data_IF_850837446315
#
_entry.id   IF_850837446315
#
_cell.length_a   1.000
_cell.length_b   1.000
_cell.length_c   1.000
_cell.angle_alpha   90.00
_cell.angle_beta   90.00
_cell.angle_gamma   90.00
#
_symmetry.space_group_name_H-M   'P 1'
#
loop_
_entity.id
_entity.type
_entity.pdbx_description
1 polymer ?
#
# COMPACT_ATOMS: atom_id res chain seq x y z
N UNK A 1 -0.72 -11.53 -4.31
CA UNK A 1 -1.32 -10.26 -4.94
C UNK A 1 -0.89 -9.69 -6.26
N UNK A 2 -1.61 -9.13 -6.85
CA UNK A 2 -0.29 -7.74 -7.64
C UNK A 2 -1.59 -6.75 -8.24
N UNK A 3 -1.07 -5.32 -7.84
CA UNK A 3 -1.48 -4.51 -8.70
C UNK A 3 -1.23 -4.53 -10.13
N UNK A 4 -2.41 -4.26 -10.91
CA UNK A 4 -2.74 -3.99 -12.27
C UNK A 4 -3.64 -2.83 -12.59
N UNK A 5 -3.20 -1.74 -13.39
CA UNK A 5 -3.98 -0.79 -13.28
C UNK A 5 -4.44 0.06 -12.10
N UNK A 6 -5.93 0.16 -12.20
CA UNK A 6 -6.31 0.35 -10.66
C UNK A 6 -6.46 -0.71 -9.63
N UNK A 7 -6.41 -1.71 -9.91
CA UNK A 7 -6.73 -3.04 -9.55
C UNK A 7 -5.66 -3.59 -8.71
N UNK A 8 -6.07 -4.17 -7.26
CA UNK A 8 -5.62 -5.54 -6.61
C UNK A 8 -6.10 -6.61 -6.48
N UNK A 9 -5.27 -7.61 -7.40
CA UNK A 9 -5.69 -9.03 -7.76
C UNK A 9 -5.26 -9.62 -7.11
N UNK A 10 -5.78 -10.98 -6.37
CA UNK A 10 -5.44 -12.52 -5.83
C UNK A 10 -5.99 -13.34 -6.96
N UNK A 11 -5.36 -13.94 -8.16
CA UNK A 11 -5.39 -14.83 -8.91
C UNK A 11 -7.00 -14.22 -9.71
N UNK A 12 -8.10 -14.86 -9.39
CA UNK A 12 -9.44 -14.04 -9.99
C UNK A 12 -9.83 -13.42 -9.52
N UNK A 13 -9.59 -13.21 -8.30
CA UNK A 13 -10.54 -12.25 -7.33
C UNK A 13 -9.64 -10.66 -7.34
N UNK A 14 -10.46 -9.96 -7.22
CA UNK A 14 -9.92 -8.77 -7.18
C UNK A 14 -10.07 -8.39 -5.74
N UNK A 15 -9.27 -8.38 -5.16
CA UNK A 15 -9.07 -7.42 -3.21
C UNK A 15 -9.46 -5.95 -3.45
N UNK A 16 -8.86 -5.40 -4.08
CA UNK A 16 -9.18 -3.47 -3.97
C UNK A 16 -9.07 -3.29 -5.48
N UNK A 17 -10.05 -1.92 -5.24
CA UNK A 17 -9.93 -1.14 -6.62
C UNK A 17 -9.29 0.00 -6.06
N UNK A 18 -8.49 0.75 -6.95
CA UNK A 18 -8.56 2.25 -6.48
C UNK A 18 -8.91 3.15 -7.58
N UNK A 19 -9.35 4.57 -7.45
CA UNK A 19 -9.71 5.38 -8.24
C UNK A 19 -9.05 6.98 -7.87
N UNK A 20 -9.27 8.06 -8.33
CA UNK A 20 -8.03 9.28 -8.07
C UNK A 20 -8.79 9.32 -6.64
N UNK A 21 -10.17 9.61 -5.96
CA UNK A 21 -10.30 10.15 -4.90
C UNK A 21 -10.61 9.24 -3.95
N UNK A 22 -10.39 7.48 -3.90
CA UNK A 22 -10.70 6.74 -3.29
C UNK A 22 -9.99 5.23 -3.13
N UNK A 23 -9.58 4.41 -2.56
CA UNK A 23 -8.88 2.80 -2.09
C UNK A 23 -9.75 2.35 -1.48
N UNK A 24 -10.82 1.15 -2.46
CA UNK A 24 -11.80 0.31 -2.16
C UNK A 24 -11.40 -1.04 -1.47
N UNK A 25 -11.44 -1.58 -0.44
CA UNK A 25 -11.00 -2.76 -0.42
C UNK A 25 -12.61 -3.92 0.61
N UNK A 26 -13.48 -4.85 -0.32
CA UNK A 26 -14.41 -4.93 0.33
C UNK A 26 -15.69 -4.32 0.08
N UNK A 27 -15.79 -4.34 1.82
CA UNK A 27 -16.86 -2.92 2.07
C UNK A 27 -16.59 -1.81 2.33
N UNK A 28 -15.12 -1.57 2.70
CA UNK A 28 -14.53 0.06 3.63
C UNK A 28 -13.58 0.69 1.78
N UNK A 29 -14.27 1.49 1.97
CA UNK A 29 -13.86 2.61 1.12
C UNK A 29 -13.09 3.79 1.78
N UNK A 30 -11.52 3.90 1.50
CA UNK A 30 -10.79 4.84 2.02
C UNK A 30 -11.02 5.79 1.22
N UNK A 31 -11.11 7.00 1.39
CA UNK A 31 -11.29 8.83 0.73
C UNK A 31 -9.81 9.12 0.80
N UNK A 32 -9.22 9.09 -0.29
CA UNK A 32 -7.73 9.65 -0.57
C UNK A 32 -8.19 11.35 -0.53
N UNK A 33 -6.76 11.75 0.30
CA UNK A 33 -6.86 13.30 0.79
C UNK A 33 -5.25 13.67 0.04
N UNK A 34 -4.83 12.43 0.09
CA UNK A 34 -3.09 13.27 -0.71
C UNK A 34 -2.31 12.08 -1.45
N UNK A 35 -2.16 12.68 -2.10
CA UNK A 35 -1.02 11.55 -3.42
C UNK A 35 0.20 12.07 -3.43
N UNK A 36 0.63 12.46 -2.57
CA UNK A 36 2.08 13.71 -2.89
C UNK A 36 3.51 12.48 -2.53
N UNK A 37 4.22 12.49 -3.13
CA UNK A 37 5.23 11.11 -3.03
C UNK A 37 5.71 10.96 -1.55
N UNK A 38 5.82 12.72 -0.76
CA UNK A 38 6.15 12.95 0.41
C UNK A 38 5.36 12.40 1.77
N UNK A 39 3.89 12.34 1.75
CA UNK A 39 2.88 12.08 2.26
C UNK A 39 1.42 11.85 1.59
N UNK A 40 1.38 10.42 1.21
CA UNK A 40 -0.11 9.65 1.07
C UNK A 40 -0.71 9.64 2.13
N UNK A 41 -2.34 10.18 1.94
CA UNK A 41 -3.37 10.23 3.06
C UNK A 41 -4.33 10.24 2.52
N UNK A 42 -5.17 9.28 3.66
CA UNK A 42 -6.64 8.74 3.42
C UNK A 42 -7.21 8.95 4.51
N UNK A 43 -8.75 8.58 4.48
CA UNK A 43 -9.36 8.36 5.82
C UNK A 43 -10.69 7.40 5.52
N UNK A 44 -11.11 6.63 6.80
CA UNK A 44 -11.42 5.75 6.58
C UNK A 44 -13.26 6.00 7.02
N UNK A 45 -14.66 5.66 6.23
CA UNK A 45 -15.93 6.44 6.83
C UNK A 45 -15.90 6.69 8.32
N UNK A 46 -15.24 5.18 9.41
CA UNK A 46 -15.31 5.97 10.21
C UNK A 46 -14.63 7.13 11.36
N UNK A 47 -13.91 7.94 10.33
CA UNK A 47 -12.81 8.83 10.55
C UNK A 47 -11.44 8.54 10.99
N UNK A 48 -11.25 7.15 11.00
CA UNK A 48 -9.85 6.61 10.85
C UNK A 48 -9.19 7.21 9.98
N UNK A 49 -7.52 7.41 10.46
CA UNK A 49 -6.71 7.89 9.49
C UNK A 49 -5.84 6.56 8.68
N UNK A 50 -5.43 6.76 7.53
CA UNK A 50 -4.25 6.01 6.87
C UNK A 50 -3.45 7.28 6.70
N UNK A 51 -2.26 7.00 6.75
CA UNK A 51 -0.95 7.29 6.17
C UNK A 51 0.38 7.37 5.62
N UNK A 52 0.92 7.41 4.97
CA UNK A 52 2.61 6.70 4.52
C UNK A 52 3.08 7.82 3.87
N UNK A 53 4.13 8.16 4.73
CA UNK A 53 5.14 9.35 4.70
C UNK A 53 6.62 9.06 4.40
N UNK A 54 7.39 10.05 3.59
CA UNK A 54 8.54 9.50 3.32
C UNK A 54 9.46 9.81 4.19
N UNK A 55 10.30 8.88 4.98
CA UNK A 55 11.11 8.89 6.53
C UNK A 55 12.60 9.17 5.87
N UNK A 56 12.94 10.43 5.19
CA UNK A 56 14.22 10.62 5.11
C UNK A 56 14.29 11.19 3.56
N UNK A 57 15.78 11.29 3.13
CA UNK A 57 15.74 12.38 1.87
C UNK A 57 15.66 11.82 0.74
N UNK A 58 15.85 10.35 0.39
CA UNK A 58 15.76 9.98 -0.38
C UNK A 58 14.14 8.83 -0.37
N UNK A 59 13.62 8.14 -1.61
CA UNK A 59 12.44 7.41 -1.25
C UNK A 59 12.60 5.87 -0.78
N UNK A 60 13.70 5.29 -0.12
CA UNK A 60 14.44 4.33 0.79
C UNK A 60 13.47 3.49 1.81
N UNK A 61 12.62 4.68 2.17
CA UNK A 61 12.19 4.74 3.78
C UNK A 61 11.07 5.35 3.42
N UNK A 62 9.91 4.61 4.11
CA UNK A 62 8.80 5.09 4.37
C UNK A 62 8.42 4.46 5.52
N UNK A 63 7.51 5.36 6.40
CA UNK A 63 7.00 5.00 7.55
C UNK A 63 5.07 4.66 7.53
N UNK A 64 4.45 4.06 7.89
CA UNK A 64 3.00 4.37 7.57
C UNK A 64 1.90 4.56 8.98
N UNK A 65 1.32 4.87 9.53
CA UNK A 65 -0.10 4.52 10.36
C UNK A 65 -0.81 4.93 10.01
N UNK A 66 -2.08 3.37 9.93
CA UNK A 66 -2.92 2.98 9.61
C UNK A 66 -3.94 2.56 10.75
N UNK A 67 -4.92 3.24 10.99
CA UNK A 67 -5.53 3.41 12.37
C UNK A 67 -5.27 2.72 13.41
N UNK A 68 -4.58 3.71 13.95
CA UNK A 68 -3.20 3.41 14.90
C UNK A 68 -2.33 2.19 15.04
N UNK A 69 -2.30 1.31 13.74
CA UNK A 69 -1.00 0.71 13.82
C UNK A 69 -0.12 1.08 13.23
N UNK A 70 1.43 1.22 13.46
CA UNK A 70 2.34 1.69 12.89
C UNK A 70 3.48 0.66 11.82
N UNK A 71 3.71 1.07 10.81
CA UNK A 71 4.49 0.25 10.30
C UNK A 71 6.16 0.93 9.30
N UNK A 72 6.61 0.44 8.88
CA UNK A 72 7.92 0.60 8.33
C UNK A 72 7.74 0.06 6.69
N UNK A 73 8.02 1.11 5.70
CA UNK A 73 8.18 0.23 4.17
C UNK A 73 9.57 0.13 3.68
N UNK A 74 10.67 -0.38 3.76
CA UNK A 74 12.01 -0.42 4.10
C UNK A 74 12.31 -0.74 1.83
N UNK A 75 12.83 0.08 1.33
CA UNK A 75 13.62 -0.39 0.12
C UNK A 75 14.56 -1.50 0.48
N UNK A 76 14.95 -2.62 -0.09
CA UNK A 76 15.49 -4.03 0.39
C UNK A 76 16.65 -4.00 -1.09
N UNK A 77 16.06 -3.63 -2.19
CA UNK A 77 16.64 -3.22 -3.47
C UNK A 77 16.28 -3.14 -4.88
N UNK A 78 16.35 -2.14 -5.64
CA UNK A 78 15.65 -1.50 -6.88
C UNK A 78 14.61 -1.30 -6.50
N UNK A 79 13.55 -2.13 -6.57
CA UNK A 79 12.08 -1.70 -6.86
C UNK A 79 11.19 -2.54 -5.87
N UNK A 80 12.18 -3.07 -4.86
CA UNK A 80 11.47 -4.34 -3.95
C UNK A 80 11.76 -3.47 -2.56
N UNK A 81 10.45 -3.90 -1.58
CA UNK A 81 10.76 -3.51 -0.02
C UNK A 81 9.44 -4.54 0.69
N UNK A 82 9.97 -4.17 2.09
CA UNK A 82 9.65 -5.07 3.27
C UNK A 82 8.87 -4.34 3.60
N UNK A 83 7.79 -4.90 3.98
CA UNK A 83 6.65 -3.94 4.80
C UNK A 83 6.63 -4.39 6.57
N UNK A 84 7.27 -3.84 7.13
CA UNK A 84 7.12 -4.16 8.75
C UNK A 84 6.47 -3.82 9.45
N UNK A 85 5.75 -4.31 10.96
CA UNK A 85 5.29 -4.32 11.98
C UNK A 85 5.75 -3.36 12.76
N UNK A 86 4.61 -2.77 14.10
CA UNK A 86 5.39 -2.75 15.20
C UNK A 86 6.87 -3.30 15.91
N UNK A 87 6.57 -4.12 15.64
CA UNK A 87 7.43 -5.76 16.05
C UNK A 87 8.69 -5.84 15.28
N UNK A 88 8.68 -5.29 14.53
CA UNK A 88 9.85 -5.50 13.00
C UNK A 88 9.36 -6.54 11.98
N UNK A 89 8.36 -7.25 12.50
CA UNK A 89 8.04 -8.45 11.31
C UNK A 89 7.45 -8.13 10.22
N UNK A 90 8.32 -8.65 9.03
CA UNK A 90 7.48 -8.72 7.84
C UNK A 90 6.41 -9.62 8.18
N UNK A 91 5.13 -8.34 7.69
CA UNK A 91 3.91 -8.52 6.92
C UNK A 91 3.78 -8.99 5.55
N UNK A 92 4.15 -8.10 4.75
CA UNK A 92 3.77 -8.15 3.23
C UNK A 92 5.64 -7.71 2.82
N UNK A 93 5.50 -8.09 1.27
CA UNK A 93 6.95 -7.58 0.82
C UNK A 93 6.24 -6.87 -0.87
N UNK A 94 6.46 -6.04 -1.45
CA UNK A 94 6.36 -5.66 -3.08
C UNK A 94 7.39 -5.41 -3.64
N UNK A 95 7.34 -5.29 -5.08
CA UNK A 95 8.13 -5.58 -6.25
C UNK A 95 7.58 -5.09 -7.31
N UNK A 96 8.03 -3.73 -7.51
CA UNK A 96 7.33 -3.11 -8.85
C UNK A 96 8.07 -3.53 -10.25
N UNK A 97 7.26 -3.56 -10.86
CA UNK A 97 7.55 -4.17 -12.41
C UNK A 97 8.23 -3.39 -13.30
N UNK A 98 8.76 -3.94 -14.02
CA UNK A 98 9.05 -2.76 -15.64
C UNK A 98 7.93 -2.29 -16.21
N UNK A 99 6.49 -3.06 -16.58
CA UNK A 99 5.25 -2.65 -17.23
C UNK A 99 4.36 -1.90 -16.19
N UNK A 100 4.66 -1.38 -14.76
CA UNK A 100 3.87 -0.60 -14.17
C UNK A 100 3.51 -1.23 -13.11
N UNK A 101 3.19 -2.76 -12.93
CA UNK A 101 2.29 -3.56 -11.96
C UNK A 101 3.41 -3.28 -11.11
N UNK A 102 2.57 -3.66 -9.68
CA UNK A 102 3.46 -4.01 -8.39
C UNK A 102 2.55 -5.36 -7.64
N UNK A 103 3.70 -5.97 -7.72
CA UNK A 103 3.82 -7.47 -7.04
C UNK A 103 3.54 -6.85 -5.30
N UNK A 104 2.86 -7.85 -4.42
CA UNK A 104 2.29 -7.88 -3.00
C UNK A 104 2.31 -9.32 -3.06
N UNK A 105 3.41 -9.38 -1.90
CA UNK A 105 3.44 -10.33 -1.27
C UNK A 105 3.31 -10.28 -0.01
N UNK A 106 1.90 -10.90 0.51
CA UNK A 106 1.43 -10.54 1.91
C UNK A 106 1.74 -11.92 2.50
N UNK A 107 2.12 -11.72 3.32
CA UNK A 107 2.71 -13.40 4.41
C UNK A 107 1.70 -14.02 4.93
N UNK A 108 1.91 -15.33 5.38
CA UNK A 108 0.62 -16.51 5.62
C UNK A 108 0.20 -15.87 7.41
N UNK A 109 1.20 -15.52 7.88
CA UNK A 109 0.84 -15.39 8.96
C UNK A 109 -0.07 -13.77 9.80
N UNK A 110 0.36 -12.65 8.90
CA UNK A 110 -0.38 -11.41 8.50
C UNK A 110 -1.68 -11.84 8.49
N UNK A 111 -2.68 -13.20 7.36
CA UNK A 111 -3.74 -13.04 6.92
C UNK A 111 -4.47 -13.22 8.02
N UNK A 112 -3.78 -13.91 9.29
CA UNK A 112 -4.26 -14.18 10.56
C UNK A 112 -5.23 -12.85 11.47
N UNK A 113 -4.34 -12.14 11.48
CA UNK A 113 -4.35 -10.79 11.80
C UNK A 113 -5.94 -9.76 11.20
N UNK A 114 -6.57 -10.39 10.66
CA UNK A 114 -7.99 -10.06 9.79
C UNK A 114 -8.29 -9.39 9.13
N UNK A 115 -9.66 -8.87 8.72
CA UNK A 115 -9.52 -7.35 7.58
C UNK A 115 -8.77 -5.90 7.44
N UNK A 116 -8.61 -5.88 8.93
CA UNK A 116 -7.97 -4.34 9.19
C UNK A 116 -6.71 -4.63 8.56
N UNK A 117 -5.70 -5.46 8.99
CA UNK A 117 -4.43 -5.89 8.03
C UNK A 117 -4.53 -5.72 6.95
N UNK A 118 -5.47 -6.32 6.22
CA UNK A 118 -5.47 -6.41 4.67
C UNK A 118 -5.90 -5.04 4.22
N UNK A 119 -6.47 -3.95 4.81
CA UNK A 119 -6.98 -2.95 4.22
C UNK A 119 -5.37 -2.03 4.63
N UNK A 120 -4.81 -1.95 5.66
CA UNK A 120 -3.74 -1.28 5.87
C UNK A 120 -2.70 -1.77 4.81
N UNK A 121 -2.21 -3.44 4.02
CA UNK A 121 -1.40 -3.44 3.10
C UNK A 121 -2.08 -3.38 1.67
N UNK A 122 -3.40 -2.96 1.75
CA UNK A 122 -4.06 -2.44 0.44
C UNK A 122 -3.76 -1.19 0.20
N UNK A 123 -4.06 -0.29 1.26
CA UNK A 123 -3.08 1.23 1.23
C UNK A 123 -2.63 1.09 1.37
N UNK A 124 -0.88 0.68 1.72
CA UNK A 124 0.28 0.75 1.85
C UNK A 124 1.24 0.56 0.55
N UNK A 125 0.55 -0.85 -0.13
CA UNK A 125 1.08 -1.20 -1.53
C UNK A 125 0.18 0.01 -2.42
N UNK A 126 -0.98 0.53 -2.56
CA UNK A 126 -1.64 1.36 -3.43
C UNK A 126 -0.40 2.45 -3.20
N UNK A 127 -0.54 3.61 -2.13
CA UNK A 127 0.87 4.20 -2.29
C UNK A 127 1.95 4.00 -2.78
N UNK A 128 2.45 2.82 -2.18
CA UNK A 128 3.58 1.99 -2.96
C UNK A 128 3.73 2.11 -5.05
N UNK A 129 2.81 2.26 -5.26
CA UNK A 129 2.24 1.93 -7.03
C UNK A 129 3.00 3.51 -7.34
N UNK A 130 3.03 4.30 -6.69
CA UNK A 130 3.07 5.94 -7.00
C UNK A 130 4.91 5.81 -7.34
N UNK A 131 5.80 5.13 -6.60
CA UNK A 131 7.21 5.25 -6.07
C UNK A 131 7.86 4.05 -6.75
N UNK A 132 7.35 2.96 -6.57
CA UNK A 132 7.60 2.02 -7.02
C UNK A 132 7.44 1.71 -8.87
N UNK A 133 6.21 1.94 -9.20
CA UNK A 133 5.42 1.54 -10.57
C UNK A 133 5.21 2.54 -11.53
N UNK A 134 6.57 3.73 -11.39
CA UNK A 134 6.10 4.96 -12.28
C UNK A 134 4.94 5.30 -13.13
N UNK A 135 5.31 4.26 -14.18
CA UNK A 135 4.28 3.92 -15.45
C UNK A 135 2.82 3.88 -15.03
N UNK A 136 2.35 4.35 -13.94
CA UNK A 136 1.26 4.26 -13.62
C UNK A 136 0.85 5.84 -13.35
N UNK A 137 1.81 6.70 -13.04
CA UNK A 137 1.48 8.21 -13.41
C UNK A 137 1.05 8.69 -14.74
N UNK A 138 0.70 8.08 -15.88
CA UNK A 138 0.04 8.55 -16.66
C UNK A 138 -1.14 7.59 -16.92
N UNK A 139 -1.93 7.37 -16.46
CA UNK A 139 -3.06 6.44 -16.47
C UNK A 139 -4.35 7.39 -15.96
N UNK A 140 -4.33 8.64 -15.30
CA UNK A 140 -4.70 9.21 -14.40
C UNK A 140 -4.84 10.74 -15.26
#
# INVERSE_FOLDING_TARGET
MIWQGSSLLDGPTTVAEATADAVVCGAVTLKVCSTAPSNFLATAPDGSTYRVEKAGLTVSRYRAHCDGRSYALNRTSGKRREILDAEGRVIARTRGLPNGDLEVDWAAKAQERGAGAMLDVVFMSWALTFIDAPTRRTLY
#
